data_IF_952045942984
#
_entry.id   IF_952045942984
#
_cell.length_a   1.000
_cell.length_b   1.000
_cell.length_c   1.000
_cell.angle_alpha   90.00
_cell.angle_beta   90.00
_cell.angle_gamma   90.00
#
_symmetry.space_group_name_H-M   'P 1'
#
loop_
_entity.id
_entity.type
_entity.pdbx_description
1 polymer ?
#
# COMPACT_ATOMS: atom_id res chain seq x y z
N UNK A 1 14.03 -2.40 -20.48
CA UNK A 1 13.22 -3.49 -19.53
C UNK A 1 12.59 -4.87 -20.26
N UNK A 2 13.02 -5.70 -20.13
CA UNK A 2 12.57 -6.83 -20.45
C UNK A 2 11.45 -7.64 -19.88
N UNK A 3 10.01 -7.75 -19.60
CA UNK A 3 8.78 -8.19 -19.05
C UNK A 3 8.31 -9.31 -19.72
N UNK A 4 8.16 -10.44 -18.98
CA UNK A 4 7.25 -11.71 -19.38
C UNK A 4 5.99 -11.49 -18.48
N UNK A 5 4.65 -11.41 -19.21
CA UNK A 5 3.56 -11.15 -19.19
C UNK A 5 2.83 -12.61 -18.94
N UNK A 6 2.46 -13.19 -17.90
CA UNK A 6 1.58 -14.64 -18.11
C UNK A 6 0.24 -14.91 -18.01
N UNK A 7 -0.37 -15.16 -18.99
CA UNK A 7 -1.73 -14.68 -18.52
C UNK A 7 -2.39 -15.91 -19.52
N UNK A 8 -3.49 -17.08 -19.08
CA UNK A 8 -3.85 -17.93 -20.12
C UNK A 8 -4.88 -17.39 -20.62
N UNK A 9 -5.46 -16.05 -20.82
CA UNK A 9 -6.74 -15.47 -21.94
C UNK A 9 -5.81 -14.64 -22.93
N UNK A 10 -5.64 -15.24 -24.13
CA UNK A 10 -4.72 -14.64 -25.42
C UNK A 10 -5.32 -12.95 -25.67
N UNK A 11 -6.47 -12.71 -25.16
CA UNK A 11 -6.92 -11.23 -25.52
C UNK A 11 -5.75 -10.55 -24.52
N UNK A 12 -6.81 -10.83 -23.45
CA UNK A 12 -5.66 -9.94 -22.12
C UNK A 12 -4.32 -9.83 -22.66
N UNK A 13 -3.76 -10.96 -23.06
CA UNK A 13 -1.94 -11.04 -23.16
C UNK A 13 -1.43 -9.92 -23.84
N UNK A 14 -2.54 -10.20 -24.97
CA UNK A 14 -2.14 -8.98 -26.80
C UNK A 14 -2.76 -7.56 -26.36
N UNK A 15 -3.39 -7.09 -25.32
CA UNK A 15 -4.03 -6.10 -24.81
C UNK A 15 -2.75 -5.20 -23.74
N UNK A 16 -2.13 -6.25 -22.69
CA UNK A 16 -1.08 -5.97 -21.76
C UNK A 16 -0.09 -5.57 -23.10
N UNK A 17 0.30 -6.13 -23.69
CA UNK A 17 1.46 -5.65 -25.06
C UNK A 17 1.22 -4.79 -25.82
N UNK A 18 -0.12 -4.16 -26.09
CA UNK A 18 -0.73 -3.22 -26.75
C UNK A 18 -0.32 -1.75 -25.97
N UNK A 19 -0.81 -2.25 -24.95
CA UNK A 19 -0.77 -0.69 -23.82
C UNK A 19 0.98 -0.74 -23.31
N UNK A 20 1.48 -1.02 -23.51
CA UNK A 20 2.98 -0.92 -23.36
C UNK A 20 4.17 -0.91 -24.54
N UNK A 21 3.34 -1.10 -26.27
CA UNK A 21 3.87 -0.93 -27.42
C UNK A 21 4.51 0.38 -27.50
N UNK A 22 4.26 1.64 -26.85
CA UNK A 22 4.25 2.79 -26.59
C UNK A 22 5.73 3.60 -26.13
N UNK A 23 5.76 2.38 -25.39
CA UNK A 23 7.67 2.52 -24.53
C UNK A 23 8.63 1.88 -25.42
N UNK A 24 9.36 2.69 -26.19
CA UNK A 24 10.70 2.22 -26.86
C UNK A 24 11.65 1.05 -26.09
N UNK A 25 11.64 1.65 -24.44
CA UNK A 25 12.30 0.83 -23.84
C UNK A 25 11.79 -0.30 -23.06
N UNK A 26 10.47 -1.00 -23.29
CA UNK A 26 9.94 -1.79 -22.60
C UNK A 26 9.46 -3.05 -23.69
N UNK A 27 9.71 -4.10 -23.63
CA UNK A 27 9.87 -5.25 -24.26
C UNK A 27 8.63 -6.60 -23.59
N UNK A 28 7.72 -6.47 -24.25
CA UNK A 28 6.95 -7.74 -23.64
C UNK A 28 7.01 -9.07 -24.00
N UNK A 29 7.37 -9.79 -23.50
CA UNK A 29 7.33 -11.41 -23.44
C UNK A 29 5.91 -12.08 -23.00
N UNK A 30 5.10 -13.15 -23.99
CA UNK A 30 4.06 -13.60 -23.70
C UNK A 30 4.12 -14.87 -23.12
N UNK A 31 3.53 -15.83 -22.34
CA UNK A 31 3.28 -16.89 -21.98
C UNK A 31 1.41 -16.95 -21.53
N UNK A 32 1.43 -18.30 -22.27
CA UNK A 32 0.01 -18.64 -21.57
C UNK A 32 0.07 -19.41 -20.52
N UNK A 33 1.03 -20.32 -19.99
CA UNK A 33 0.53 -21.42 -19.12
C UNK A 33 1.68 -20.79 -17.54
N UNK A 34 1.15 -20.59 -16.39
CA UNK A 34 2.01 -20.17 -15.37
C UNK A 34 2.85 -21.74 -14.95
N UNK A 35 2.86 -22.97 -14.70
CA UNK A 35 3.26 -23.74 -14.80
C UNK A 35 4.21 -23.97 -15.56
N UNK A 36 4.48 -23.46 -16.43
CA UNK A 36 6.16 -23.51 -17.70
C UNK A 36 6.96 -22.25 -17.53
N UNK A 37 6.62 -21.58 -16.54
CA UNK A 37 7.58 -20.40 -16.35
C UNK A 37 8.92 -20.93 -15.66
N UNK A 38 8.92 -21.70 -14.64
CA UNK A 38 10.14 -22.19 -13.75
C UNK A 38 10.89 -22.95 -14.78
N UNK A 39 10.23 -23.57 -15.43
CA UNK A 39 11.07 -24.55 -16.42
C UNK A 39 11.79 -23.91 -17.60
N UNK A 40 10.96 -22.70 -18.60
CA UNK A 40 11.64 -22.06 -19.07
C UNK A 40 12.77 -20.68 -18.88
N UNK A 41 12.56 -20.21 -17.71
CA UNK A 41 13.61 -19.40 -16.95
C UNK A 41 14.81 -20.27 -16.75
N UNK A 42 14.78 -21.64 -16.32
CA UNK A 42 16.15 -22.70 -15.72
C UNK A 42 16.53 -22.60 -17.12
N UNK A 43 15.79 -22.86 -18.47
CA UNK A 43 16.82 -22.91 -19.91
C UNK A 43 17.29 -21.86 -20.62
N UNK A 44 16.97 -20.61 -19.89
CA UNK A 44 17.77 -19.47 -20.60
C UNK A 44 18.35 -18.95 -19.87
N UNK A 45 19.79 -18.25 -20.70
CA UNK A 45 20.81 -17.31 -20.34
C UNK A 45 21.03 -16.63 -19.60
N UNK A 46 21.33 -16.24 -17.85
CA UNK A 46 21.51 -15.25 -17.42
C UNK A 46 21.01 -13.92 -18.29
N UNK A 47 21.89 -13.67 -19.37
CA UNK A 47 21.33 -12.73 -20.18
C UNK A 47 20.10 -12.47 -21.00
N UNK A 48 19.77 -13.34 -20.64
CA UNK A 48 17.91 -13.51 -21.71
C UNK A 48 17.05 -13.91 -20.55
N UNK A 49 16.85 -13.54 -18.84
CA UNK A 49 15.96 -13.08 -18.05
C UNK A 49 15.09 -11.92 -18.64
N UNK A 50 13.85 -12.09 -17.85
CA UNK A 50 13.19 -10.75 -17.65
C UNK A 50 13.47 -10.06 -16.78
N UNK A 51 13.10 -8.58 -16.75
CA UNK A 51 13.87 -7.94 -15.44
C UNK A 51 12.67 -7.89 -14.65
N UNK A 52 11.14 -8.11 -14.80
CA UNK A 52 10.21 -8.60 -14.01
C UNK A 52 9.16 -9.68 -14.92
N UNK A 53 8.51 -10.43 -14.00
CA UNK A 53 7.73 -11.33 -14.27
C UNK A 53 6.34 -10.71 -13.71
N UNK A 54 4.85 -10.89 -14.72
CA UNK A 54 3.52 -10.43 -14.22
C UNK A 54 2.92 -11.33 -14.34
N UNK A 55 2.33 -11.66 -13.84
CA UNK A 55 1.41 -13.47 -13.87
C UNK A 55 -0.21 -12.68 -13.55
N UNK A 56 -0.60 -13.52 -14.01
CA UNK A 56 -2.47 -13.27 -13.98
C UNK A 56 -2.41 -14.19 -12.74
N UNK A 57 -3.44 -13.95 -11.70
CA UNK A 57 -3.76 -14.56 -10.61
C UNK A 57 -4.29 -15.71 -10.41
N UNK A 58 -5.41 -15.31 -11.92
CA UNK A 58 -6.23 -16.40 -11.53
C UNK A 58 -6.69 -17.00 -13.37
N UNK A 59 -6.27 -18.00 -13.44
CA UNK A 59 -6.03 -18.99 -14.61
C UNK A 59 -7.49 -19.68 -14.80
N UNK A 60 -8.08 -20.07 -15.94
CA UNK A 60 -9.09 -20.86 -15.83
C UNK A 60 -9.19 -22.15 -15.98
N UNK A 61 -9.90 -22.87 -14.20
CA UNK A 61 -9.86 -24.15 -14.19
C UNK A 61 -10.78 -24.93 -15.18
N UNK A 62 -11.48 -24.32 -15.41
CA UNK A 62 -12.88 -25.22 -16.78
C UNK A 62 -12.81 -24.03 -17.99
N UNK A 63 -12.24 -24.57 -18.93
CA UNK A 63 -12.41 -23.75 -20.30
C UNK A 63 -14.07 -24.24 -20.56
N UNK A 64 -14.91 -24.11 -20.30
CA UNK A 64 -16.55 -23.96 -20.70
C UNK A 64 -16.92 -22.99 -20.04
N UNK A 65 -16.14 -22.45 -18.66
CA UNK A 65 -17.13 -21.05 -17.94
C UNK A 65 -16.66 -19.93 -19.08
N UNK A 66 -17.40 -19.41 -18.91
CA UNK A 66 -17.37 -17.80 -19.89
C UNK A 66 -17.35 -16.93 -18.83
N UNK A 67 -16.27 -15.91 -19.37
CA UNK A 67 -16.36 -14.74 -18.57
C UNK A 67 -17.25 -13.87 -18.09
N UNK A 68 -18.55 -13.95 -19.30
CA UNK A 68 -19.64 -13.21 -18.57
C UNK A 68 -20.24 -14.20 -17.70
N UNK A 69 -19.82 -15.28 -17.74
CA UNK A 69 -20.57 -16.23 -15.71
C UNK A 69 -19.96 -15.83 -14.64
N UNK A 70 -18.49 -15.45 -14.79
CA UNK A 70 -17.99 -15.04 -13.89
C UNK A 70 -17.96 -13.62 -13.56
N UNK A 71 -18.31 -12.87 -14.84
CA UNK A 71 -18.83 -11.13 -14.22
C UNK A 71 -20.26 -11.57 -13.88
N UNK A 72 -21.28 -11.95 -14.05
CA UNK A 72 -22.69 -12.78 -13.07
C UNK A 72 -22.36 -12.78 -11.75
N UNK A 73 -21.37 -13.72 -11.69
CA UNK A 73 -20.84 -14.10 -10.16
C UNK A 73 -20.57 -12.91 -8.87
N UNK A 74 -19.73 -12.68 -9.59
CA UNK A 74 -18.86 -10.72 -8.93
C UNK A 74 -20.10 -10.17 -8.54
N UNK A 75 -20.90 -9.76 -9.78
CA UNK A 75 -22.60 -8.75 -9.53
C UNK A 75 -22.88 -9.62 -8.56
N UNK A 76 -23.15 -10.89 -8.21
CA UNK A 76 -24.35 -11.63 -7.44
C UNK A 76 -23.37 -11.14 -6.04
N UNK A 77 -22.23 -11.66 -6.04
CA UNK A 77 -21.61 -11.37 -4.70
C UNK A 77 -21.68 -9.98 -4.24
N UNK A 78 -21.52 -9.26 -5.22
CA UNK A 78 -21.71 -7.82 -4.79
C UNK A 78 -22.86 -7.52 -4.12
N UNK A 79 -23.57 -7.71 -4.94
CA UNK A 79 -24.92 -7.73 -4.33
C UNK A 79 -25.64 -8.19 -3.36
N UNK A 80 -24.94 -9.43 -2.14
CA UNK A 80 -24.88 -9.94 -1.43
C UNK A 80 -24.31 -9.56 -0.18
N UNK A 81 -23.07 -8.57 -0.92
CA UNK A 81 -21.65 -7.65 0.14
C UNK A 81 -23.02 -6.45 0.57
N UNK A 82 -23.37 -5.71 -0.36
CA UNK A 82 -24.24 -4.81 -0.02
C UNK A 82 -25.61 -5.04 0.82
N UNK A 83 -25.86 -6.13 0.94
CA UNK A 83 -26.82 -6.70 1.78
C UNK A 83 -26.71 -6.95 2.71
N UNK A 84 -25.48 -7.87 3.04
CA UNK A 84 -24.92 -7.86 4.20
C UNK A 84 -24.27 -6.76 5.11
N UNK A 85 -24.04 -5.79 4.35
CA UNK A 85 -23.29 -4.66 5.25
C UNK A 85 -24.38 -3.76 5.63
N UNK A 86 -25.64 -3.52 5.35
CA UNK A 86 -26.66 -2.61 5.84
C UNK A 86 -27.07 -3.80 7.10
N UNK A 87 -27.23 -4.70 6.73
CA UNK A 87 -27.53 -5.83 7.94
C UNK A 87 -26.17 -5.54 9.05
N UNK A 88 -25.25 -5.75 8.86
CA UNK A 88 -24.32 -5.37 9.77
C UNK A 88 -24.29 -3.72 10.02
N UNK A 89 -24.39 -3.09 9.78
CA UNK A 89 -24.67 -1.39 10.14
C UNK A 89 -25.87 -1.67 11.20
N UNK A 90 -26.59 -2.04 10.93
CA UNK A 90 -27.69 -2.27 11.49
C UNK A 90 -27.63 -3.03 13.35
N UNK A 91 -26.78 -4.29 13.04
CA UNK A 91 -26.11 -4.92 14.80
C UNK A 91 -24.88 -4.14 15.13
N UNK A 92 -24.00 -3.31 14.09
CA UNK A 92 -22.90 -3.30 14.63
C UNK A 92 -21.85 -1.84 14.46
N UNK A 93 -21.75 -1.29 15.50
CA UNK A 93 -21.04 0.19 15.43
C UNK A 93 -19.63 0.31 15.38
N UNK A 94 -18.94 0.80 14.52
CA UNK A 94 -17.18 0.95 14.35
C UNK A 94 -16.94 1.86 15.49
N UNK A 95 -17.17 1.64 16.76
CA UNK A 95 -16.85 2.55 17.81
C UNK A 95 -15.27 2.91 18.04
N UNK A 96 -13.86 1.84 17.22
CA UNK A 96 -12.69 1.77 17.64
C UNK A 96 -12.44 3.10 16.53
N UNK A 97 -12.51 2.91 15.60
CA UNK A 97 -12.61 4.68 14.52
C UNK A 97 -12.94 5.78 15.46
N UNK A 98 -14.20 5.97 15.70
CA UNK A 98 -14.39 7.12 16.49
C UNK A 98 -13.48 7.22 17.90
N UNK A 99 -13.21 6.35 18.19
CA UNK A 99 -12.03 6.59 19.30
C UNK A 99 -10.90 6.68 18.81
N UNK A 100 -10.76 6.34 18.07
CA UNK A 100 -9.21 6.70 17.38
C UNK A 100 -9.38 8.17 17.20
N UNK A 101 -10.38 8.82 16.50
CA UNK A 101 -10.17 10.04 16.11
C UNK A 101 -10.25 11.25 17.50
N UNK A 102 -11.07 10.69 18.04
CA UNK A 102 -10.92 11.35 19.42
C UNK A 102 -9.09 11.32 20.14
N UNK A 103 -8.95 10.00 20.28
CA UNK A 103 -7.47 10.20 20.42
C UNK A 103 -6.61 10.97 19.59
N UNK A 104 -6.77 10.92 18.23
CA UNK A 104 -5.90 12.07 17.35
C UNK A 104 -6.30 13.53 17.67
N UNK A 105 -7.26 14.00 18.13
CA UNK A 105 -7.53 15.29 18.41
C UNK A 105 -6.34 15.91 19.68
N UNK A 106 -6.35 15.17 20.88
CA UNK A 106 -5.38 15.34 21.40
C UNK A 106 -3.81 15.35 21.79
N UNK A 107 -3.23 16.33 21.82
CA UNK A 107 -1.75 16.21 21.72
C UNK A 107 -1.10 15.36 22.50
N UNK A 108 -1.31 14.83 24.04
CA UNK A 108 -0.50 13.64 24.04
C UNK A 108 -0.83 12.75 23.57
N UNK A 109 -2.21 12.10 23.18
CA UNK A 109 -2.43 10.89 22.45
C UNK A 109 -1.58 10.92 20.91
N UNK A 110 -1.46 11.86 20.31
CA UNK A 110 -1.58 11.86 18.65
C UNK A 110 -0.88 11.20 18.47
N UNK A 111 0.82 10.98 19.46
CA UNK A 111 1.88 10.15 19.00
C UNK A 111 1.73 8.59 19.72
N UNK A 112 0.95 8.00 20.35
CA UNK A 112 0.81 7.14 20.38
C UNK A 112 0.05 5.56 19.20
N UNK A 113 0.79 4.95 18.89
CA UNK A 113 0.59 3.69 18.16
C UNK A 113 -0.60 3.23 18.18
N UNK A 114 -1.63 2.90 17.34
CA UNK A 114 -2.70 2.85 17.84
C UNK A 114 -3.11 1.15 16.72
N UNK A 115 -3.28 0.10 16.87
CA UNK A 115 -3.89 -1.02 16.64
C UNK A 115 -5.22 -1.53 16.51
N UNK A 116 -5.96 -1.39 15.78
CA UNK A 116 -7.43 -1.66 15.78
C UNK A 116 -7.50 -3.17 15.23
N UNK A 117 -8.12 -3.52 15.94
CA UNK A 117 -8.97 -5.47 15.59
C UNK A 117 -10.11 -5.62 15.10
N UNK A 118 -10.16 -6.77 14.19
CA UNK A 118 -11.78 -6.78 13.43
C UNK A 118 -11.88 -8.35 13.03
N UNK A 119 -12.75 -9.00 12.93
CA UNK A 119 -12.97 -9.97 12.21
C UNK A 119 -12.80 -10.17 10.36
N UNK A 120 -12.79 -11.12 10.12
CA UNK A 120 -12.36 -10.67 8.56
C UNK A 120 -13.81 -10.47 7.86
N UNK A 121 -14.51 -11.47 8.23
CA UNK A 121 -15.87 -10.91 7.77
C UNK A 121 -16.22 -9.65 7.66
N UNK A 122 -16.18 -8.66 8.97
CA UNK A 122 -16.23 -7.46 9.02
C UNK A 122 -15.28 -6.90 8.24
N UNK A 123 -13.56 -6.95 7.80
CA UNK A 123 -13.20 -6.77 6.96
C UNK A 123 -13.63 -5.71 5.77
N UNK A 124 -14.38 -7.21 5.41
CA UNK A 124 -14.52 -7.46 3.70
C UNK A 124 -15.65 -6.58 3.72
N UNK A 125 -16.56 -6.25 4.60
CA UNK A 125 -17.79 -5.60 4.54
C UNK A 125 -17.62 -3.99 4.85
N UNK A 126 -16.69 -4.06 5.31
CA UNK A 126 -16.32 -1.98 5.72
C UNK A 126 -15.03 -1.68 5.08
N UNK A 127 -14.90 -1.88 3.66
CA UNK A 127 -13.48 -1.16 3.21
C UNK A 127 -13.40 0.40 3.22
N UNK A 128 -14.53 1.01 3.61
CA UNK A 128 -14.70 2.49 4.17
C UNK A 128 -13.90 2.92 5.43
N UNK A 129 -14.01 1.71 6.23
CA UNK A 129 -13.83 2.30 7.95
C UNK A 129 -12.26 2.04 7.93
N UNK A 130 -11.74 0.76 7.46
CA UNK A 130 -10.13 0.27 7.14
C UNK A 130 -9.56 1.89 6.13
N UNK A 131 -10.02 1.94 5.15
CA UNK A 131 -9.56 3.25 4.48
C UNK A 131 -9.41 4.68 5.50
N UNK A 132 -10.43 4.99 6.16
CA UNK A 132 -10.47 5.74 7.19
C UNK A 132 -9.46 5.31 8.68
N UNK A 133 -9.24 4.43 9.21
CA UNK A 133 -8.04 3.98 10.01
C UNK A 133 -6.68 3.76 9.76
N UNK A 134 -6.55 3.97 8.09
CA UNK A 134 -5.18 3.86 7.84
C UNK A 134 -4.88 5.21 7.49
N UNK A 135 -6.24 6.51 7.18
CA UNK A 135 -5.99 7.72 6.82
C UNK A 135 -5.56 8.46 8.37
N UNK A 136 -5.98 8.06 9.38
CA UNK A 136 -5.64 8.49 10.79
C UNK A 136 -4.60 7.55 11.23
N UNK A 137 -3.43 7.06 10.38
CA UNK A 137 -2.32 6.77 10.95
C UNK A 137 -2.30 5.48 11.89
N UNK A 138 -3.22 4.87 11.89
CA UNK A 138 -3.52 3.78 12.48
C UNK A 138 -2.94 2.44 11.75
N UNK A 139 -2.83 1.14 12.39
CA UNK A 139 -2.29 -0.09 11.97
C UNK A 139 -3.72 -0.82 12.34
N UNK A 140 -4.07 -2.07 11.75
CA UNK A 140 -5.30 -2.85 11.87
C UNK A 140 -4.87 -4.45 11.99
N UNK A 141 -5.50 -5.36 12.39
CA UNK A 141 -5.12 -6.59 12.26
C UNK A 141 -7.05 -7.35 12.56
N UNK A 142 -6.78 -8.74 12.07
CA UNK A 142 -7.52 -9.69 11.92
C UNK A 142 -7.54 -10.48 13.44
N UNK A 143 -8.96 -10.56 13.94
CA UNK A 143 -9.11 -11.37 15.20
C UNK A 143 -8.43 -13.09 15.06
N UNK A 144 -7.59 -13.49 15.43
CA UNK A 144 -7.31 -14.93 15.42
C UNK A 144 -6.39 -15.67 14.98
N UNK A 145 -5.37 -14.19 14.48
CA UNK A 145 -3.88 -14.63 13.94
C UNK A 145 -2.89 -15.42 15.19
N UNK A 146 -3.57 -15.45 15.78
CA UNK A 146 -2.06 -16.26 16.93
C UNK A 146 -0.91 -15.32 18.10
N UNK A 147 -1.36 -15.63 19.26
CA UNK A 147 -0.30 -14.40 20.09
C UNK A 147 0.98 -13.91 19.37
N UNK A 148 2.05 -15.26 18.79
CA UNK A 148 2.86 -14.45 18.04
C UNK A 148 3.12 -13.59 17.05
N UNK A 149 1.82 -13.72 16.13
CA UNK A 149 1.83 -12.54 15.16
C UNK A 149 1.24 -11.10 15.71
N UNK A 150 0.04 -11.33 16.32
CA UNK A 150 0.05 -9.90 17.34
C UNK A 150 0.78 -9.30 18.16
N UNK A 151 1.59 -9.77 18.67
CA UNK A 151 3.53 -9.25 19.37
C UNK A 151 4.49 -8.89 18.50
N UNK A 152 4.22 -9.24 17.15
CA UNK A 152 5.26 -9.22 16.21
C UNK A 152 4.64 -7.87 15.46
N UNK A 153 3.13 -7.87 14.88
CA UNK A 153 2.56 -6.57 14.82
C UNK A 153 2.52 -5.31 15.58
N UNK A 154 2.72 -5.49 17.19
CA UNK A 154 3.10 -4.80 18.16
C UNK A 154 4.31 -3.97 17.92
N UNK A 155 5.18 -5.00 17.73
CA UNK A 155 6.51 -4.67 18.40
C UNK A 155 6.71 -3.55 16.55
N UNK A 156 6.73 -4.08 15.34
CA UNK A 156 6.81 -3.11 14.42
C UNK A 156 5.98 -2.15 14.39
N UNK A 157 4.96 -2.12 14.72
CA UNK A 157 4.20 -0.56 14.65
C UNK A 157 4.68 0.53 15.95
N UNK A 158 4.89 0.14 16.88
CA UNK A 158 5.97 0.56 18.07
C UNK A 158 7.56 0.87 18.00
N UNK A 159 7.92 0.70 16.98
CA UNK A 159 9.58 0.32 16.25
C UNK A 159 9.56 1.68 14.85
N UNK A 160 8.34 1.71 14.43
CA UNK A 160 7.50 2.90 13.17
C UNK A 160 7.50 3.78 13.66
N UNK A 161 6.51 3.88 14.73
CA UNK A 161 6.54 5.40 15.25
C UNK A 161 7.83 6.07 16.21
N UNK A 162 9.14 5.24 16.98
CA UNK A 162 9.92 5.32 17.08
C UNK A 162 11.20 6.10 16.78
N UNK A 163 10.82 5.38 15.39
CA UNK A 163 11.63 5.95 13.86
C UNK A 163 11.14 7.44 13.46
N UNK A 164 9.79 7.58 13.35
CA UNK A 164 8.77 8.46 12.91
C UNK A 164 9.37 10.05 13.89
N UNK A 165 9.50 9.52 15.08
CA UNK A 165 9.75 10.61 16.26
C UNK A 165 11.26 11.18 16.51
N UNK A 166 12.15 9.92 15.73
CA UNK A 166 13.65 10.25 15.61
C UNK A 166 13.74 11.20 14.47
N UNK A 167 13.07 11.11 13.60
CA UNK A 167 13.01 11.86 12.15
C UNK A 167 12.32 13.30 12.00
N UNK A 168 11.23 13.13 12.88
CA UNK A 168 11.11 14.85 13.63
C UNK A 168 11.69 15.67 14.09
N UNK A 169 12.73 14.96 15.30
CA UNK A 169 13.37 15.64 16.01
C UNK A 169 14.44 16.25 15.36
N UNK A 170 14.91 15.04 14.25
CA UNK A 170 16.36 15.48 13.53
C UNK A 170 15.96 16.71 12.54
N UNK A 171 14.79 16.67 12.03
CA UNK A 171 14.19 17.66 11.39
C UNK A 171 14.04 18.80 11.90
N UNK A 172 13.53 19.31 12.91
CA UNK A 172 13.73 20.26 14.14
C UNK A 172 14.65 20.77 14.14
N UNK A 173 15.79 19.91 14.68
CA UNK A 173 17.17 20.43 14.76
C UNK A 173 17.69 21.15 13.31
N UNK A 174 17.99 20.57 12.48
CA UNK A 174 18.40 20.89 11.05
C UNK A 174 18.03 22.39 10.82
N UNK A 175 16.61 22.74 10.98
CA UNK A 175 15.90 23.49 10.47
C UNK A 175 15.77 25.04 12.11
N UNK A 176 16.09 24.64 12.97
CA UNK A 176 17.10 25.55 13.59
C UNK A 176 18.19 25.80 13.66
N UNK A 177 18.66 24.70 13.52
CA UNK A 177 20.45 25.00 12.44
C UNK A 177 20.54 25.98 11.54
N UNK A 178 19.38 25.44 10.80
CA UNK A 178 19.33 26.37 9.62
C UNK A 178 19.00 28.24 9.53
N UNK A 179 18.25 28.27 10.35
CA UNK A 179 17.23 29.19 10.95
C UNK A 179 18.94 30.35 11.95
N UNK A 180 19.42 29.51 12.30
CA UNK A 180 20.64 30.18 13.28
C UNK A 180 21.72 30.68 12.18
N UNK A 181 22.10 29.72 11.75
CA UNK A 181 22.97 30.18 10.89
C UNK A 181 22.79 30.76 9.81
N UNK A 182 21.83 30.64 9.22
CA UNK A 182 20.95 31.79 8.25
C UNK A 182 21.12 33.27 9.16
N UNK A 183 20.56 33.53 10.41
CA UNK A 183 20.75 34.59 11.23
C UNK A 183 22.09 35.14 11.04
N UNK A 184 22.80 34.31 11.47
CA UNK A 184 24.74 34.58 11.56
C UNK A 184 25.22 35.43 10.22
N UNK A 185 24.89 34.94 8.95
CA UNK A 185 25.41 34.71 8.12
C UNK A 185 24.59 36.50 7.51
N UNK A 186 23.14 36.66 7.43
CA UNK A 186 22.47 37.92 7.77
C UNK A 186 22.87 38.89 8.42
N UNK A 187 23.34 38.43 9.49
CA UNK A 187 24.10 39.86 10.28
C UNK A 187 25.81 40.21 9.92
N UNK A 188 26.13 39.17 9.36
CA UNK A 188 27.54 39.62 8.94
C UNK A 188 27.58 40.33 7.54
N UNK A 189 26.94 39.97 6.75
CA UNK A 189 26.20 40.63 5.26
C UNK A 189 25.89 42.06 5.50
N UNK A 190 24.98 42.31 6.76
CA UNK A 190 24.44 43.65 7.36
C UNK A 190 26.20 44.35 7.83
N UNK A 191 26.77 44.19 8.70
CA UNK A 191 27.56 44.55 8.86
C UNK A 191 28.77 45.13 7.70
N UNK A 192 29.07 44.36 6.84
CA UNK A 192 30.14 44.45 5.73
C UNK A 192 29.36 45.15 5.11
N UNK A 193 27.88 45.55 4.74
CA UNK A 193 27.55 46.36 3.54
C UNK A 193 27.75 47.92 4.49
N UNK A 194 27.50 47.79 5.39
CA UNK A 194 27.08 49.31 6.52
C UNK A 194 28.75 49.41 6.62
N UNK A 195 30.22 48.70 6.22
CA UNK A 195 31.19 49.22 6.89
C UNK A 195 32.13 49.56 5.40
N UNK A 196 31.23 49.35 4.25
CA UNK A 196 32.05 49.70 2.63
C UNK A 196 30.81 50.84 2.32
N UNK A 197 29.79 51.40 3.01
CA UNK A 197 29.36 52.82 2.32
C UNK A 197 29.65 54.02 3.47
N UNK A 198 30.54 54.13 4.22
CA UNK A 198 31.30 54.95 4.46
C UNK A 198 32.85 55.41 3.94
#
# INVERSE_FOLDING_TARGET
>A
MNVLYIDDEKEAAKKFASDFALFEDVSVSLMTKANDVSRKLIQRKKTDLPDIIVIDLYAKTDPSITEDRVDELIEEIEKKRLELKEEVKKMRTPVGVAALKQLKITHKTKKIPVILRTREGLALLQDSVLSETNKLGAQWTLKGRGAEFELNLMQKVFDDSEEDKNKASREVKLTAWGALGGAVVGFALTLVTAFLTK
#
